data_IF_624497711590
#
_entry.id   IF_624497711590
#
_cell.length_a   1.000
_cell.length_b   1.000
_cell.length_c   1.000
_cell.angle_alpha   90.00
_cell.angle_beta   90.00
_cell.angle_gamma   90.00
#
_symmetry.space_group_name_H-M   'P 1'
#
loop_
_entity.id
_entity.type
_entity.pdbx_description
1 polymer ?
#
# COMPACT_ATOMS: atom_id res chain seq x y z
N UNK A 1 38.25 -30.94 -47.08
CA UNK A 1 36.91 -29.81 -47.07
C UNK A 1 36.63 -29.63 -45.62
N UNK A 2 37.34 -28.44 -45.59
CA UNK A 2 36.99 -28.08 -43.88
C UNK A 2 36.94 -25.72 -44.84
N UNK A 3 35.79 -25.81 -44.56
CA UNK A 3 35.12 -24.36 -44.99
C UNK A 3 35.38 -23.47 -44.16
N UNK A 4 36.33 -22.36 -43.91
CA UNK A 4 36.58 -21.27 -42.79
C UNK A 4 35.34 -20.50 -42.91
N UNK A 5 34.82 -20.18 -42.37
CA UNK A 5 33.34 -18.61 -42.52
C UNK A 5 34.45 -17.00 -42.23
N UNK A 6 34.78 -16.12 -42.70
CA UNK A 6 35.30 -15.38 -42.06
C UNK A 6 34.04 -14.03 -42.33
N UNK A 7 34.45 -13.83 -41.21
CA UNK A 7 33.20 -12.40 -40.32
C UNK A 7 33.54 -11.30 -39.90
N UNK A 8 34.67 -11.03 -40.78
CA UNK A 8 35.53 -9.62 -41.03
C UNK A 8 33.89 -8.27 -41.81
N UNK A 9 33.51 -8.81 -42.02
CA UNK A 9 32.36 -7.85 -43.05
C UNK A 9 31.10 -7.54 -41.75
N UNK A 10 31.09 -7.05 -40.61
CA UNK A 10 29.81 -7.15 -39.81
C UNK A 10 29.96 -5.74 -38.95
N UNK A 11 31.04 -5.30 -38.59
CA UNK A 11 31.57 -4.33 -37.67
C UNK A 11 32.24 -3.08 -38.37
N UNK A 12 31.50 -2.66 -39.71
CA UNK A 12 31.78 -1.37 -39.94
C UNK A 12 30.26 -0.27 -40.49
N UNK A 13 29.62 -0.16 -39.25
CA UNK A 13 28.94 0.98 -39.86
C UNK A 13 27.76 1.50 -38.14
N UNK A 14 28.64 1.71 -37.05
CA UNK A 14 28.29 2.43 -36.07
C UNK A 14 29.17 4.10 -36.27
N UNK A 15 28.90 4.65 -37.35
CA UNK A 15 29.22 6.00 -37.09
C UNK A 15 28.35 7.09 -36.33
N UNK A 16 28.73 6.54 -34.52
CA UNK A 16 27.75 7.62 -33.35
C UNK A 16 27.31 8.69 -34.57
N UNK A 17 25.88 8.68 -34.58
CA UNK A 17 25.19 10.08 -34.15
C UNK A 17 24.94 10.58 -32.99
N UNK A 18 25.83 11.96 -32.49
CA UNK A 18 25.73 12.49 -31.54
C UNK A 18 24.05 12.60 -30.66
N UNK A 19 23.48 11.71 -29.90
CA UNK A 19 22.20 11.69 -29.39
C UNK A 19 22.00 13.58 -28.70
N UNK A 20 20.65 13.99 -29.26
CA UNK A 20 20.41 15.07 -29.05
C UNK A 20 20.40 15.04 -27.74
N UNK A 21 20.77 16.06 -27.12
CA UNK A 21 21.09 16.56 -25.55
C UNK A 21 19.70 16.95 -25.29
N UNK A 22 19.30 15.67 -24.04
CA UNK A 22 18.25 16.21 -23.58
C UNK A 22 17.94 18.04 -22.87
N UNK A 23 17.05 19.00 -23.42
CA UNK A 23 16.96 20.07 -22.80
C UNK A 23 16.20 19.98 -21.70
N UNK A 24 17.79 20.37 -20.69
CA UNK A 24 17.11 19.99 -19.35
C UNK A 24 16.36 21.01 -18.77
N UNK A 25 15.64 22.53 -19.50
CA UNK A 25 14.92 23.28 -19.37
C UNK A 25 13.26 23.00 -19.17
N UNK A 26 13.09 21.55 -20.21
CA UNK A 26 11.80 20.90 -20.10
C UNK A 26 11.75 20.20 -19.38
N UNK A 27 12.57 19.49 -18.95
CA UNK A 27 12.11 19.04 -17.30
C UNK A 27 11.89 19.63 -16.35
N UNK A 28 12.19 20.94 -15.99
CA UNK A 28 11.57 21.99 -15.03
C UNK A 28 10.42 22.38 -15.53
N UNK A 29 9.59 22.00 -16.37
CA UNK A 29 7.88 22.78 -16.42
C UNK A 29 6.88 20.94 -16.80
N UNK A 30 7.87 19.84 -16.52
CA UNK A 30 7.06 18.69 -17.01
C UNK A 30 6.55 18.29 -14.85
N UNK A 31 5.75 19.09 -14.98
CA UNK A 31 4.66 18.55 -13.66
C UNK A 31 4.75 16.96 -13.61
N UNK A 32 5.25 16.43 -12.65
CA UNK A 32 6.50 15.02 -11.98
C UNK A 32 5.33 13.93 -12.19
N UNK A 33 5.01 13.24 -13.37
CA UNK A 33 4.82 12.48 -13.85
C UNK A 33 5.30 11.40 -13.81
N UNK A 34 4.30 10.49 -13.10
CA UNK A 34 5.07 9.65 -12.41
C UNK A 34 4.86 8.51 -13.04
N UNK A 35 6.05 7.56 -13.34
CA UNK A 35 6.51 6.45 -13.99
C UNK A 35 5.85 5.02 -13.51
N UNK A 36 4.95 4.17 -14.31
CA UNK A 36 4.20 3.32 -14.49
C UNK A 36 5.01 2.32 -14.11
N UNK A 37 6.17 2.15 -15.18
CA UNK A 37 7.60 1.08 -14.94
C UNK A 37 8.36 1.44 -15.72
N UNK A 38 9.56 1.10 -15.19
CA UNK A 38 10.68 1.40 -16.13
C UNK A 38 10.77 0.74 -17.09
N UNK A 39 10.46 -0.93 -17.40
CA UNK A 39 10.39 -1.80 -18.48
C UNK A 39 9.87 -1.79 -19.61
N UNK A 40 8.55 -0.47 -19.40
CA UNK A 40 7.52 -0.68 -20.78
C UNK A 40 7.87 1.31 -21.61
N UNK A 41 8.48 0.78 -22.82
CA UNK A 41 8.48 1.79 -23.30
C UNK A 41 6.74 2.95 -23.30
N UNK A 42 7.27 4.30 -23.13
CA UNK A 42 6.32 4.89 -23.03
C UNK A 42 5.89 5.42 -24.91
N UNK A 43 4.23 5.20 -25.35
CA UNK A 43 3.64 6.21 -26.02
C UNK A 43 3.34 7.75 -25.60
N UNK A 44 3.30 8.62 -26.09
CA UNK A 44 2.78 10.09 -25.94
C UNK A 44 1.58 10.72 -26.10
N UNK A 45 0.68 9.27 -26.58
CA UNK A 45 -0.76 9.37 -26.61
C UNK A 45 -1.20 8.84 -25.05
N UNK A 46 -0.39 8.19 -24.34
CA UNK A 46 -1.23 7.99 -22.88
C UNK A 46 -1.30 8.98 -21.98
N UNK A 47 -0.76 10.30 -22.49
CA UNK A 47 -1.01 11.61 -21.82
C UNK A 47 -2.46 11.87 -21.63
N UNK A 48 -3.27 11.83 -20.04
CA UNK A 48 -4.19 12.21 -20.09
C UNK A 48 -3.72 13.63 -19.17
N UNK A 49 -3.73 14.53 -19.05
CA UNK A 49 -3.96 15.39 -18.12
C UNK A 49 -4.92 15.65 -17.25
N UNK A 50 -4.37 15.77 -15.90
CA UNK A 50 -5.02 15.74 -14.44
C UNK A 50 -5.45 16.50 -14.50
N UNK A 51 -6.85 16.54 -14.00
CA UNK A 51 -8.13 17.43 -13.62
C UNK A 51 -8.18 18.00 -11.87
N UNK A 52 -8.10 19.03 -12.23
CA UNK A 52 -8.23 19.06 -10.45
C UNK A 52 -9.24 18.69 -10.18
N UNK A 53 -9.39 17.73 -8.79
CA UNK A 53 -10.39 17.39 -8.40
C UNK A 53 -10.95 18.16 -6.85
N UNK A 54 -12.32 18.57 -6.85
CA UNK A 54 -12.74 19.32 -5.84
C UNK A 54 -12.02 19.34 -4.63
N UNK A 55 -11.50 20.27 -3.93
CA UNK A 55 -11.03 19.74 -2.44
C UNK A 55 -11.37 19.18 -1.36
N UNK A 56 -11.77 18.15 -1.16
CA UNK A 56 -13.00 17.34 0.17
C UNK A 56 -12.00 17.89 1.08
N UNK A 57 -12.80 19.08 1.63
CA UNK A 57 -12.64 19.58 3.65
C UNK A 57 -12.60 18.69 4.48
N UNK A 58 -13.05 17.18 4.05
CA UNK A 58 -13.38 16.49 5.22
C UNK A 58 -11.92 15.93 5.61
N UNK A 59 -11.89 15.94 6.96
CA UNK A 59 -10.71 15.21 7.45
C UNK A 59 -10.32 13.74 6.96
N UNK A 60 -9.34 13.34 7.16
CA UNK A 60 -8.87 11.97 6.25
C UNK A 60 -9.11 11.13 7.22
N UNK A 61 -9.55 11.06 8.33
CA UNK A 61 -9.54 9.84 9.16
C UNK A 61 -10.82 9.69 9.02
N UNK A 62 -12.08 10.25 8.87
CA UNK A 62 -13.83 10.47 8.47
C UNK A 62 -13.23 9.52 7.24
N UNK A 63 -12.68 10.16 6.21
CA UNK A 63 -12.96 9.62 4.81
C UNK A 63 -12.39 8.40 4.33
N UNK A 64 -11.38 7.78 5.36
CA UNK A 64 -10.91 6.82 5.50
C UNK A 64 -11.63 5.26 6.13
N UNK A 65 -12.76 5.90 7.46
CA UNK A 65 -13.93 4.73 7.54
C UNK A 65 -14.91 5.00 6.95
N UNK A 66 -15.37 6.24 6.05
CA UNK A 66 -16.58 5.98 5.70
C UNK A 66 -16.67 5.93 3.99
N UNK A 67 -15.89 6.54 3.25
CA UNK A 67 -15.97 7.11 1.81
C UNK A 67 -14.79 6.61 1.11
N UNK A 68 -14.59 5.42 0.68
CA UNK A 68 -13.14 4.42 0.20
C UNK A 68 -13.28 5.48 -1.21
N UNK A 69 -14.47 5.70 -1.91
CA UNK A 69 -13.93 6.37 -3.08
C UNK A 69 -13.02 7.72 -2.95
N UNK A 70 -13.83 8.15 -2.69
CA UNK A 70 -13.01 9.80 -2.01
C UNK A 70 -11.84 10.04 -1.66
N UNK A 71 -11.39 9.05 -1.06
CA UNK A 71 -9.89 8.22 -0.85
C UNK A 71 -9.08 8.31 -1.40
N UNK A 72 -10.13 7.08 -2.58
CA UNK A 72 -9.08 6.61 -4.59
C UNK A 72 -9.04 8.35 -4.59
N UNK A 73 -9.66 9.11 -4.85
CA UNK A 73 -9.48 9.99 -5.77
C UNK A 73 -8.81 11.33 -5.24
N UNK A 74 -8.15 11.49 -3.99
CA UNK A 74 -7.39 12.08 -3.47
C UNK A 74 -5.72 11.14 -3.88
N UNK A 75 -5.91 9.98 -4.18
CA UNK A 75 -4.39 9.55 -4.14
C UNK A 75 -4.10 9.47 -5.55
N UNK A 76 -5.43 9.67 -6.60
CA UNK A 76 -4.97 10.04 -7.70
C UNK A 76 -4.77 11.26 -7.82
N UNK A 77 -4.52 12.10 -7.23
CA UNK A 77 -3.76 13.73 -7.42
C UNK A 77 -2.55 13.96 -7.09
N UNK A 78 -1.87 14.16 -7.54
CA UNK A 78 -0.41 14.05 -7.30
C UNK A 78 0.09 15.29 -5.80
N UNK A 79 -0.71 16.42 -5.91
CA UNK A 79 -0.34 16.98 -4.57
C UNK A 79 -0.97 16.84 -3.42
N UNK A 80 -2.06 16.09 -3.77
CA UNK A 80 -2.48 15.25 -2.34
C UNK A 80 -1.80 14.54 -1.72
N UNK A 81 -1.41 13.06 -2.75
CA UNK A 81 -0.83 12.08 -2.83
C UNK A 81 -0.02 12.15 -1.47
N UNK A 82 0.73 12.68 -1.56
CA UNK A 82 2.07 13.14 -0.29
C UNK A 82 1.41 13.44 1.29
N UNK A 83 0.44 14.01 1.11
CA UNK A 83 -0.32 14.75 2.87
C UNK A 83 -0.91 13.55 3.07
N UNK A 84 -1.74 12.79 1.97
CA UNK A 84 -2.60 11.49 2.26
C UNK A 84 -1.97 10.38 3.15
N UNK A 85 -0.34 9.91 2.17
CA UNK A 85 0.43 9.09 2.52
C UNK A 85 0.99 9.56 4.08
N UNK A 86 1.11 10.81 4.44
CA UNK A 86 1.77 11.26 5.49
C UNK A 86 0.37 11.01 6.62
N UNK A 87 -0.87 11.63 6.30
CA UNK A 87 -1.44 11.13 7.03
C UNK A 87 -2.77 9.79 7.57
N UNK A 88 -2.11 8.82 6.94
CA UNK A 88 -2.41 7.34 6.58
C UNK A 88 -1.00 7.22 7.69
N UNK A 89 0.34 7.51 7.23
CA UNK A 89 1.21 6.99 8.45
C UNK A 89 1.23 7.48 9.72
N UNK A 90 1.15 9.34 10.07
CA UNK A 90 0.40 9.54 11.32
C UNK A 90 -0.72 8.61 12.10
N UNK A 91 -1.92 8.36 11.61
CA UNK A 91 -2.95 7.19 11.88
C UNK A 91 -2.62 6.26 12.09
N UNK A 92 -1.71 5.30 11.15
CA UNK A 92 -0.96 3.95 11.80
C UNK A 92 -0.17 4.30 12.93
N UNK A 93 0.70 5.10 13.08
CA UNK A 93 1.18 5.33 14.37
C UNK A 93 0.71 5.47 15.05
N UNK A 94 -0.21 6.75 15.35
CA UNK A 94 -0.91 6.70 16.63
C UNK A 94 -1.92 5.80 17.05
N UNK A 95 -3.03 5.37 16.44
CA UNK A 95 -3.87 4.31 16.77
C UNK A 95 -2.96 2.48 17.05
N UNK A 96 -1.89 2.70 16.33
CA UNK A 96 -1.10 1.23 16.93
C UNK A 96 -0.26 1.57 18.19
N UNK A 97 0.06 2.42 18.38
CA UNK A 97 0.68 3.08 19.49
C UNK A 97 0.08 3.01 20.98
N UNK A 98 -1.72 3.72 20.21
CA UNK A 98 -2.50 3.76 21.44
C UNK A 98 -3.08 2.37 21.70
N UNK A 99 -3.29 1.08 20.86
CA UNK A 99 -3.45 0.15 21.19
C UNK A 99 -2.63 -0.88 22.05
N UNK A 100 -1.07 -0.86 21.60
CA UNK A 100 -0.02 -1.10 22.04
C UNK A 100 0.07 -0.89 23.84
N UNK A 101 -0.25 0.39 24.06
CA UNK A 101 -0.17 1.51 24.99
C UNK A 101 -1.73 0.55 26.12
N UNK A 102 -2.55 0.51 25.57
CA UNK A 102 -3.84 -0.24 26.32
C UNK A 102 -3.54 -1.95 26.85
N UNK A 103 -3.23 -2.74 25.69
CA UNK A 103 -3.31 -4.09 25.75
C UNK A 103 -1.99 -3.92 26.73
N UNK A 104 -0.95 -3.57 26.73
CA UNK A 104 0.31 -3.57 27.79
C UNK A 104 0.30 -3.19 28.99
N UNK A 105 -0.83 -2.07 29.20
CA UNK A 105 -1.28 -1.63 30.39
C UNK A 105 -2.16 -3.32 31.06
N UNK A 106 -2.89 -3.53 30.68
CA UNK A 106 -2.85 -4.78 30.99
C UNK A 106 -2.46 -5.84 31.47
N UNK A 107 -1.98 -6.35 31.07
CA UNK A 107 -0.75 -7.34 31.24
C UNK A 107 0.27 -6.92 32.65
N UNK A 108 0.09 -6.10 33.07
CA UNK A 108 0.98 -6.24 34.70
C UNK A 108 2.42 -6.26 34.40
N UNK A 109 3.17 -6.25 33.04
CA UNK A 109 4.54 -6.18 32.56
C UNK A 109 4.58 -4.27 32.41
N UNK A 110 5.21 -4.07 33.81
CA UNK A 110 5.94 -2.49 33.73
C UNK A 110 5.27 -1.31 33.07
N UNK A 111 6.40 -0.86 32.47
CA UNK A 111 5.98 0.37 31.80
C UNK A 111 5.84 -0.05 30.39
N UNK A 112 4.28 0.55 30.08
CA UNK A 112 3.46 0.79 28.38
C UNK A 112 4.44 1.53 27.62
N UNK A 113 5.31 2.37 27.88
CA UNK A 113 5.89 3.01 26.66
C UNK A 113 6.58 2.34 25.59
N UNK A 114 7.48 1.30 25.80
CA UNK A 114 8.27 0.89 24.80
C UNK A 114 7.63 0.21 23.99
N UNK A 115 6.11 -0.68 24.24
CA UNK A 115 5.16 -1.84 23.55
C UNK A 115 4.82 -0.64 22.61
N UNK A 116 4.50 0.64 23.18
CA UNK A 116 3.75 1.75 22.42
C UNK A 116 4.78 2.43 21.15
N UNK A 117 5.41 2.38 21.76
CA UNK A 117 6.78 2.68 20.70
C UNK A 117 6.70 1.76 19.78
N UNK A 118 7.24 0.45 19.96
CA UNK A 118 7.75 -0.78 19.16
C UNK A 118 6.38 -1.19 18.02
N UNK A 119 5.77 -1.26 18.44
CA UNK A 119 4.52 -1.83 17.81
C UNK A 119 4.04 -1.33 16.23
N UNK A 120 4.29 -0.02 16.53
CA UNK A 120 3.97 1.15 15.22
C UNK A 120 5.46 0.68 14.12
N UNK A 121 6.61 1.05 14.83
CA UNK A 121 7.38 0.58 13.90
C UNK A 121 7.97 -0.59 13.13
N UNK A 122 7.29 -2.11 13.69
CA UNK A 122 6.88 -3.27 13.81
C UNK A 122 5.92 -3.61 12.27
N UNK A 123 4.92 -3.00 12.66
CA UNK A 123 4.04 -2.73 11.42
C UNK A 123 4.44 -2.16 10.67
N UNK A 124 5.30 -0.95 10.44
CA UNK A 124 5.16 -0.19 9.16
C UNK A 124 6.73 -0.83 8.10
N UNK A 125 7.62 -1.65 9.16
CA UNK A 125 8.57 -2.46 8.78
C UNK A 125 8.19 -4.13 7.75
N UNK A 126 6.93 -4.61 8.78
CA UNK A 126 6.28 -5.31 8.24
C UNK A 126 5.43 -5.05 6.71
N UNK A 127 4.65 -4.23 6.88
CA UNK A 127 4.32 -3.64 5.44
C UNK A 127 5.55 -3.21 4.53
N UNK A 128 6.67 -2.79 4.74
CA UNK A 128 7.66 -2.35 3.93
C UNK A 128 8.08 -3.47 2.93
N UNK A 129 8.30 -4.66 4.04
CA UNK A 129 8.66 -6.17 3.49
C UNK A 129 7.50 -6.67 2.43
N UNK A 130 6.74 -6.21 3.14
CA UNK A 130 5.28 -6.56 1.92
C UNK A 130 4.98 -6.28 0.52
N UNK A 131 5.23 -4.99 0.90
CA UNK A 131 5.70 -4.18 -0.72
C UNK A 131 5.90 -4.41 -2.07
N UNK A 132 7.19 -5.49 -1.68
CA UNK A 132 8.21 -5.70 -2.38
C UNK A 132 7.20 -7.19 -3.39
N UNK A 133 6.70 -8.02 -2.68
CA UNK A 133 6.14 -9.05 -3.10
C UNK A 133 4.28 -8.81 -3.73
N UNK A 134 4.03 -7.83 -2.69
CA UNK A 134 2.76 -7.01 -3.40
C UNK A 134 3.06 -6.40 -4.63
N UNK A 135 4.28 -5.60 -4.93
CA UNK A 135 4.04 -4.87 -6.09
C UNK A 135 4.63 -5.90 -7.48
N UNK A 136 5.60 -6.95 -7.42
CA UNK A 136 6.12 -8.43 -7.98
C UNK A 136 4.77 -8.47 -8.79
N UNK A 137 3.45 -9.28 -7.80
CA UNK A 137 2.29 -10.22 -8.27
C UNK A 137 1.57 -9.12 -9.21
N UNK A 138 1.13 -7.85 -8.46
CA UNK A 138 0.72 -6.46 -9.23
C UNK A 138 1.44 -6.73 -10.81
N UNK A 139 2.58 -6.52 -11.00
CA UNK A 139 3.56 -6.63 -12.48
C UNK A 139 2.72 -8.02 -13.15
N UNK A 140 2.90 -9.38 -12.35
CA UNK A 140 2.91 -10.39 -13.12
C UNK A 140 1.05 -10.56 -13.59
N UNK A 141 0.67 -9.88 -12.80
CA UNK A 141 -1.34 -9.58 -13.26
C UNK A 141 -1.45 -8.50 -14.22
N UNK A 142 -0.16 -7.80 -14.75
CA UNK A 142 -0.17 -6.84 -15.21
C UNK A 142 -1.35 -5.85 -15.20
N UNK A 143 -1.45 -5.79 -13.84
CA UNK A 143 -2.49 -4.46 -12.86
C UNK A 143 -1.84 -3.05 -13.59
N UNK A 144 -0.54 -2.88 -14.12
CA UNK A 144 0.14 -1.59 -14.48
C UNK A 144 -0.25 -0.79 -13.22
N UNK A 145 -0.30 -0.66 -12.23
CA UNK A 145 -0.20 0.36 -10.84
C UNK A 145 0.99 1.34 -10.37
N UNK A 146 1.14 2.44 -10.34
CA UNK A 146 2.49 3.01 -9.75
C UNK A 146 2.65 2.64 -8.60
N UNK A 147 3.66 2.37 -8.36
CA UNK A 147 4.59 1.72 -7.05
C UNK A 147 3.80 2.76 -6.10
N UNK A 148 3.62 4.31 -5.82
CA UNK A 148 3.41 5.02 -4.93
C UNK A 148 2.28 5.14 -4.75
N UNK A 149 1.67 4.70 -5.84
CA UNK A 149 -0.35 4.43 -5.17
C UNK A 149 -0.49 3.42 -4.76
N UNK A 150 0.23 2.06 -5.21
CA UNK A 150 0.13 0.94 -4.70
C UNK A 150 0.30 1.40 -2.92
N UNK A 151 1.66 1.86 -2.57
CA UNK A 151 2.34 2.40 -1.34
C UNK A 151 1.13 3.08 -0.64
N UNK A 152 0.14 3.90 -1.07
CA UNK A 152 -0.58 4.75 -0.63
C UNK A 152 -1.91 4.25 -0.14
N UNK A 153 -2.48 3.62 -1.43
CA UNK A 153 -3.38 2.19 -0.98
C UNK A 153 -3.10 1.08 0.41
N UNK A 154 -2.14 0.57 0.52
CA UNK A 154 -1.89 -0.11 1.29
C UNK A 154 -1.66 0.41 2.24
N UNK A 155 -0.91 1.63 2.44
CA UNK A 155 -0.90 2.20 3.70
C UNK A 155 -1.98 2.92 4.41
N UNK A 156 -3.03 3.30 3.15
CA UNK A 156 -4.66 3.28 3.58
C UNK A 156 -5.27 2.69 4.30
N UNK A 157 -5.20 1.25 3.82
CA UNK A 157 -6.22 0.26 4.04
C UNK A 157 -5.35 -0.19 5.85
N UNK A 158 -4.13 -0.27 5.75
CA UNK A 158 -3.25 -0.78 7.26
C UNK A 158 -3.95 0.69 8.18
N UNK A 159 -3.54 1.90 7.83
CA UNK A 159 -4.16 2.76 8.95
C UNK A 159 -5.95 2.73 9.19
N UNK A 160 -6.51 1.97 8.19
CA UNK A 160 -8.17 1.44 8.51
C UNK A 160 -7.95 0.14 9.38
N UNK A 161 -7.18 -0.50 9.54
CA UNK A 161 -7.20 -2.00 10.38
C UNK A 161 -6.72 -1.20 11.67
N UNK A 162 -5.64 -0.63 11.78
CA UNK A 162 -5.03 -0.15 13.01
C UNK A 162 -6.33 1.30 13.56
N UNK A 163 -6.93 1.74 12.88
CA UNK A 163 -8.03 2.14 13.88
C UNK A 163 -8.97 1.54 14.24
N UNK A 164 -9.65 0.57 13.53
CA UNK A 164 -10.34 -0.44 13.96
C UNK A 164 -9.69 -1.23 14.90
N UNK A 165 -8.55 -1.81 15.05
CA UNK A 165 -7.27 -2.41 16.06
C UNK A 165 -8.10 -0.86 17.32
N UNK A 166 -7.54 0.01 17.54
CA UNK A 166 -7.64 0.85 18.26
C UNK A 166 -8.97 1.26 18.97
N UNK A 167 -9.74 0.80 18.04
CA UNK A 167 -11.41 1.47 18.76
C UNK A 167 -11.77 -0.22 19.38
N UNK A 168 -10.96 -1.20 19.37
CA UNK A 168 -11.50 -2.39 19.95
C UNK A 168 -10.63 -2.68 21.06
N UNK A 169 -9.46 -1.87 20.86
CA UNK A 169 -8.74 -2.01 22.44
C UNK A 169 -8.83 -2.44 23.75
N UNK A 170 -10.47 -1.69 24.32
CA UNK A 170 -10.66 -2.09 25.81
C UNK A 170 -11.23 -3.34 25.65
N UNK A 171 -11.61 -4.45 24.97
CA UNK A 171 -11.79 -5.60 24.51
C UNK A 171 -10.76 -6.60 25.14
N UNK A 172 -9.76 -6.46 24.70
CA UNK A 172 -8.88 -7.17 25.24
C UNK A 172 -7.85 -6.87 26.67
N UNK A 173 -8.13 -5.50 27.04
CA UNK A 173 -7.84 -5.00 28.12
C UNK A 173 -8.52 -5.60 29.07
N UNK A 174 -9.90 -5.52 29.15
CA UNK A 174 -10.83 -6.14 30.31
C UNK A 174 -10.88 -7.37 30.16
N UNK A 175 -10.53 -7.75 28.87
CA UNK A 175 -10.57 -9.79 29.29
C UNK A 175 -8.92 -10.73 29.68
N UNK A 176 -8.04 -9.62 29.40
CA UNK A 176 -6.83 -10.11 29.88
C UNK A 176 -6.50 -9.33 32.01
N UNK A 177 -7.52 -8.24 32.13
CA UNK A 177 -7.89 -8.20 33.46
C UNK A 177 -8.81 -9.58 33.92
N UNK A 178 -9.38 -10.21 33.35
CA UNK A 178 -10.40 -11.02 33.78
C UNK A 178 -10.01 -12.48 33.87
N UNK A 179 -8.78 -12.78 32.62
CA UNK A 179 -8.42 -13.87 32.45
C UNK A 179 -7.07 -13.87 31.73
N UNK A 180 -5.81 -13.70 32.01
CA UNK A 180 -4.84 -13.32 31.10
C UNK A 180 -4.23 -14.94 30.38
N UNK A 181 -5.03 -15.98 30.78
CA UNK A 181 -3.91 -17.23 30.55
C UNK A 181 -5.20 -17.79 29.20
N UNK A 182 -6.42 -17.30 29.09
CA UNK A 182 -7.03 -17.62 27.92
C UNK A 182 -7.95 -16.45 26.99
N UNK A 183 -9.24 -15.55 28.19
CA UNK A 183 -9.28 -14.75 27.73
C UNK A 183 -8.79 -13.53 27.06
N UNK A 184 -7.76 -13.15 27.37
CA UNK A 184 -7.01 -12.20 26.89
C UNK A 184 -6.46 -12.22 25.14
N UNK A 185 -5.78 -13.61 25.22
CA UNK A 185 -5.13 -13.61 23.99
C UNK A 185 -6.12 -14.09 23.42
N UNK A 186 -7.28 -14.83 23.16
CA UNK A 186 -8.05 -15.23 22.52
C UNK A 186 -8.51 -13.81 22.06
N UNK A 187 -9.12 -12.48 22.85
CA UNK A 187 -9.42 -11.64 22.42
C UNK A 187 -8.73 -10.85 21.63
N UNK A 188 -7.45 -10.53 22.07
CA UNK A 188 -5.95 -10.29 21.20
C UNK A 188 -6.65 -10.72 19.74
N UNK A 189 -6.21 -12.02 19.76
CA UNK A 189 -6.21 -12.49 18.43
C UNK A 189 -7.41 -12.50 17.45
N UNK A 190 -8.71 -12.45 18.25
CA UNK A 190 -10.15 -12.10 17.48
C UNK A 190 -10.15 -10.23 16.96
N UNK A 191 -9.46 -9.54 17.97
CA UNK A 191 -9.43 -8.02 17.48
C UNK A 191 -8.02 -8.11 16.25
N UNK A 192 -6.96 -8.34 16.40
CA UNK A 192 -6.57 -8.22 15.34
C UNK A 192 -6.62 -9.14 13.74
N UNK A 193 -7.83 -10.28 14.15
CA UNK A 193 -7.97 -10.94 13.28
C UNK A 193 -9.42 -9.80 12.37
N UNK A 194 -10.32 -9.16 13.19
CA UNK A 194 -11.14 -8.10 12.62
C UNK A 194 -10.56 -7.22 11.70
N UNK A 195 -9.45 -6.54 12.39
CA UNK A 195 -8.70 -5.28 11.90
C UNK A 195 -8.23 -5.97 10.56
N UNK A 196 -7.49 -6.86 10.69
CA UNK A 196 -6.82 -7.24 9.38
C UNK A 196 -8.36 -7.55 8.34
N UNK A 197 -9.30 -8.08 8.50
CA UNK A 197 -10.37 -8.41 7.75
C UNK A 197 -10.88 -6.82 7.12
N UNK A 198 -11.29 -6.27 8.19
CA UNK A 198 -11.45 -4.50 7.94
C UNK A 198 -10.13 -3.80 7.20
N UNK A 199 -9.32 -3.91 7.03
CA UNK A 199 -8.18 -3.05 6.39
C UNK A 199 -7.75 -4.03 4.63
N UNK A 200 -8.01 -5.59 4.97
CA UNK A 200 -8.31 -5.93 3.47
C UNK A 200 -9.37 -5.95 2.72
N UNK A 201 -10.56 -5.64 3.65
CA UNK A 201 -11.34 -5.55 2.72
C UNK A 201 -11.97 -3.84 2.19
N UNK A 202 -11.26 -3.20 2.54
CA UNK A 202 -10.52 -1.58 2.69
C UNK A 202 -9.91 -1.84 1.02
N UNK A 203 -8.58 -2.46 1.55
CA UNK A 203 -7.48 -2.61 0.15
C UNK A 203 -8.30 -2.96 -0.94
N UNK A 204 -9.27 -4.18 -0.83
CA UNK A 204 -9.74 -4.81 -2.17
C UNK A 204 -10.62 -3.64 -3.02
N UNK A 205 -11.43 -2.82 -1.84
CA UNK A 205 -12.17 -1.91 -2.61
C UNK A 205 -11.62 -0.72 -3.21
N UNK A 206 -10.63 -0.64 -2.45
CA UNK A 206 -9.56 0.74 -3.19
C UNK A 206 -8.74 0.19 -4.43
N UNK A 207 -8.19 -0.53 -4.32
CA UNK A 207 -7.81 -1.31 -5.37
C UNK A 207 -8.67 -1.91 -6.89
N UNK A 208 -9.65 -2.22 -6.50
CA UNK A 208 -10.91 -2.30 -8.02
C UNK A 208 -11.01 -0.79 -8.27
N UNK A 209 -11.38 -0.08 -7.33
CA UNK A 209 -11.47 1.71 -7.97
C UNK A 209 -10.29 2.48 -8.42
N UNK A 210 -8.95 2.26 -7.71
CA UNK A 210 -7.69 2.81 -8.46
C UNK A 210 -7.83 2.05 -10.11
N UNK A 211 -8.01 0.64 -9.87
CA UNK A 211 -8.00 0.08 -11.74
C UNK A 211 -8.78 0.97 -12.38
N UNK A 212 -10.22 0.60 -11.86
CA UNK A 212 -11.32 1.21 -12.70
C UNK A 212 -11.02 2.52 -13.48
N UNK A 213 -10.56 3.56 -11.86
CA UNK A 213 -10.68 4.97 -12.62
C UNK A 213 -9.17 5.15 -13.34
N UNK A 214 -8.11 4.19 -13.41
CA UNK A 214 -7.27 4.01 -14.29
C UNK A 214 -7.58 3.94 -15.50
N UNK A 215 -8.73 2.98 -15.77
CA UNK A 215 -8.77 2.18 -16.98
C UNK A 215 -10.03 3.05 -17.50
N UNK A 216 -10.28 3.72 -16.95
CA UNK A 216 -11.30 5.03 -17.42
C UNK A 216 -10.95 6.43 -17.54
N UNK A 217 -9.68 6.84 -17.01
CA UNK A 217 -9.01 7.70 -17.72
C UNK A 217 -7.64 7.23 -19.22
N UNK A 218 -7.81 5.79 -19.82
CA UNK A 218 -7.50 5.66 -20.44
C UNK A 218 -8.36 4.88 -21.92
N UNK A 219 -9.94 5.85 -21.68
CA UNK A 219 -10.88 5.85 -22.40
C UNK A 219 -11.59 4.49 -22.59
N UNK A 220 -11.33 3.63 -21.85
CA UNK A 220 -12.68 2.19 -21.47
C UNK A 220 -12.83 1.78 -20.40
N UNK A 221 -13.51 0.51 -20.70
CA UNK A 221 -14.07 0.01 -19.38
C UNK A 221 -13.16 -1.26 -19.07
N UNK A 222 -13.28 -1.70 -18.11
CA UNK A 222 -12.85 -2.92 -17.14
C UNK A 222 -13.16 -4.12 -17.88
N UNK A 223 -11.99 -4.53 -18.49
CA UNK A 223 -12.23 -5.80 -19.52
C UNK A 223 -12.48 -6.84 -17.82
N UNK A 224 -13.88 -7.68 -18.31
CA UNK A 224 -13.68 -9.15 -17.19
C UNK A 224 -12.49 -9.95 -17.26
N UNK A 225 -11.39 -9.83 -17.94
CA UNK A 225 -10.21 -10.23 -17.66
C UNK A 225 -9.21 -9.48 -16.67
N UNK A 226 -9.18 -7.91 -16.99
CA UNK A 226 -8.92 -7.24 -15.74
C UNK A 226 -9.38 -7.08 -14.76
N UNK A 227 -10.83 -6.72 -14.16
CA UNK A 227 -11.31 -7.23 -13.03
C UNK A 227 -10.98 -8.72 -12.06
N UNK A 228 -10.73 -9.99 -12.99
CA UNK A 228 -10.66 -10.81 -12.23
C UNK A 228 -9.26 -10.85 -12.11
N UNK A 229 -8.27 -10.11 -12.77
CA UNK A 229 -6.70 -10.25 -12.14
C UNK A 229 -6.68 -9.22 -11.12
N UNK A 230 -7.39 -7.89 -11.20
CA UNK A 230 -7.36 -6.96 -9.77
C UNK A 230 -7.87 -7.88 -8.53
N UNK A 231 -8.99 -8.82 -8.90
CA UNK A 231 -9.52 -9.54 -7.66
C UNK A 231 -8.35 -10.57 -7.23
N UNK A 232 -7.61 -11.17 -8.12
CA UNK A 232 -6.80 -11.99 -7.68
C UNK A 232 -5.31 -10.88 -6.54
N UNK A 233 -4.99 -9.82 -7.13
CA UNK A 233 -4.15 -9.27 -6.78
C UNK A 233 -4.21 -8.81 -5.06
N UNK A 234 -6.08 -8.23 -5.40
CA UNK A 234 -6.19 -7.95 -3.69
C UNK A 234 -6.61 -9.28 -3.24
N UNK A 235 -6.57 -10.33 -3.19
CA UNK A 235 -6.60 -11.63 -2.66
C UNK A 235 -5.68 -11.56 -2.19
N UNK A 236 -4.75 -11.93 -2.59
CA UNK A 236 -2.99 -12.00 -2.31
C UNK A 236 -2.48 -10.92 -1.55
N UNK A 237 -3.01 -9.55 -1.69
CA UNK A 237 -2.64 -8.47 -0.60
C UNK A 237 -3.19 -8.69 0.65
N UNK A 238 -4.32 -9.36 0.49
CA UNK A 238 -5.53 -9.78 2.11
C UNK A 238 -4.33 -10.70 2.82
N UNK A 239 -3.48 -11.63 1.91
CA UNK A 239 -2.77 -12.81 2.79
C UNK A 239 -1.81 -12.20 3.44
N UNK A 240 -1.09 -11.12 2.45
CA UNK A 240 0.22 -10.72 2.66
C UNK A 240 -0.08 -9.71 4.15
N UNK A 241 -1.45 -8.49 3.86
CA UNK A 241 -1.55 -8.20 4.88
C UNK A 241 -2.08 -9.11 6.26
N UNK A 242 -2.77 -10.00 6.20
CA UNK A 242 -3.24 -10.78 7.41
C UNK A 242 -1.94 -11.53 8.01
N UNK A 243 -1.07 -11.97 7.29
CA UNK A 243 0.22 -12.33 7.85
C UNK A 243 1.23 -11.35 8.47
N UNK A 244 1.53 -9.81 7.76
CA UNK A 244 1.90 -8.94 8.39
C UNK A 244 1.38 -8.39 9.76
N UNK A 245 -0.05 -8.78 9.82
CA UNK A 245 -1.00 -8.22 11.32
C UNK A 245 -0.30 -9.29 12.19
N UNK A 246 -0.22 -11.01 11.47
CA UNK A 246 -0.04 -11.77 12.50
C UNK A 246 1.52 -12.11 12.79
N UNK A 247 2.12 -11.72 12.40
CA UNK A 247 3.72 -11.22 12.62
C UNK A 247 3.67 -10.05 13.86
N UNK A 248 2.19 -9.19 13.96
CA UNK A 248 2.65 -7.87 14.89
C UNK A 248 2.19 -8.85 15.96
N UNK A 249 1.35 -9.61 15.92
CA UNK A 249 0.69 -10.22 16.64
C UNK A 249 1.64 -11.39 17.96
N UNK A 250 2.61 -11.50 16.67
CA UNK A 250 3.80 -12.20 17.44
C UNK A 250 4.94 -11.68 18.15
N UNK A 251 5.08 -10.36 17.45
CA UNK A 251 5.89 -9.38 18.23
C UNK A 251 5.45 -8.76 20.05
N UNK A 252 4.31 -9.09 20.02
CA UNK A 252 3.62 -9.02 20.99
C UNK A 252 3.76 -10.11 21.90
N UNK A 253 4.76 -11.21 22.02
CA UNK A 253 4.80 -11.90 23.05
C UNK A 253 3.48 -12.95 22.99
N UNK A 254 2.52 -13.03 22.39
CA UNK A 254 1.28 -13.28 22.77
C UNK A 254 1.50 -15.22 22.38
N UNK A 255 2.70 -15.78 22.06
CA UNK A 255 2.78 -16.97 21.70
C UNK A 255 4.04 -17.21 22.79
N UNK A 256 4.26 -17.07 24.06
CA UNK A 256 5.53 -17.56 25.08
C UNK A 256 4.93 -17.48 26.22
#
# INVERSE_FOLDING_TARGET
MTTTLDFSGILRDSQSTPLPKPDLAVLSDAKRIEAVSPFVAWNAVDRGEIPEIEDSKRPLLIDLLRDPVSTVDRLLDPEQLGRTVLGAMVTVIATTSFFGAVVMSALTYGNPLPAAAVLPINLLIAMAAALGPMYATGLLVAARLPMARLVAVVLTATATGSAVMAGLAPIPYALYKADEHWLGPIALFACCGLAAIAGGARLHVMMYYLASEVRRRMGGELSQSESFRVGILARMSMVILAFTMALTGWVLDVFV
#
